data_IF_449355677284
#
_entry.id   IF_449355677284
#
_cell.length_a   1.000
_cell.length_b   1.000
_cell.length_c   1.000
_cell.angle_alpha   90.00
_cell.angle_beta   90.00
_cell.angle_gamma   90.00
#
_symmetry.space_group_name_H-M   'P 1'
#
loop_
_entity.id
_entity.type
_entity.pdbx_description
1 polymer ?
#
# COMPACT_ATOMS: atom_id res chain seq x y z
N UNK A 1 13.74 -20.41 30.38
CA UNK A 1 13.49 -20.13 30.14
C UNK A 1 13.66 -19.68 29.85
N UNK A 2 13.47 -19.59 29.76
CA UNK A 2 13.20 -19.03 28.79
C UNK A 2 13.93 -18.10 29.11
N UNK A 3 13.55 -18.26 28.84
CA UNK A 3 13.56 -17.71 28.22
C UNK A 3 13.53 -16.48 27.82
N UNK A 4 13.11 -16.74 28.72
CA UNK A 4 13.32 -15.62 28.02
C UNK A 4 13.31 -15.17 27.49
N UNK A 5 13.53 -15.02 27.53
CA UNK A 5 13.77 -14.25 27.19
C UNK A 5 13.72 -13.12 26.63
N UNK A 6 13.45 -13.64 27.00
CA UNK A 6 14.17 -12.47 26.45
C UNK A 6 13.29 -11.51 26.45
N UNK A 7 13.38 -11.59 26.31
CA UNK A 7 13.24 -10.86 26.07
C UNK A 7 13.26 -10.05 25.83
N UNK A 8 12.95 -10.08 25.81
CA UNK A 8 13.09 -9.69 25.30
C UNK A 8 13.61 -8.32 25.10
N UNK A 9 13.62 -8.59 25.09
CA UNK A 9 13.96 -8.37 24.33
C UNK A 9 13.61 -7.39 23.64
N UNK A 10 13.51 -7.52 24.13
CA UNK A 10 13.48 -6.71 23.23
C UNK A 10 13.08 -6.09 23.11
N UNK A 11 13.27 -5.53 23.47
CA UNK A 11 12.77 -4.84 23.58
C UNK A 11 12.98 -3.82 23.47
N UNK A 12 13.13 -4.09 23.91
CA UNK A 12 13.21 -3.01 23.29
C UNK A 12 13.40 -2.25 22.61
N UNK A 13 13.47 -2.76 22.56
CA UNK A 13 14.48 -1.84 21.56
C UNK A 13 14.46 -1.12 20.79
N UNK A 14 13.74 -1.55 20.74
CA UNK A 14 13.67 -0.65 19.68
C UNK A 14 13.91 0.48 19.91
N UNK A 15 13.43 0.40 20.26
CA UNK A 15 12.84 1.19 19.91
C UNK A 15 13.61 2.37 19.14
N UNK A 16 13.70 1.99 19.34
CA UNK A 16 14.46 3.02 18.47
C UNK A 16 13.91 3.44 17.65
N UNK A 17 13.70 3.58 18.36
CA UNK A 17 13.02 3.57 17.32
C UNK A 17 13.36 4.61 16.44
N UNK A 18 14.24 3.99 16.10
CA UNK A 18 14.22 4.69 15.26
C UNK A 18 13.32 4.91 14.38
N UNK A 19 13.39 5.86 13.74
CA UNK A 19 12.63 5.90 12.55
C UNK A 19 13.42 5.39 11.36
N UNK A 20 13.83 4.58 11.62
CA UNK A 20 14.18 4.21 9.96
C UNK A 20 13.01 3.16 9.50
N UNK A 21 12.91 3.59 7.67
CA UNK A 21 11.73 3.53 7.53
C UNK A 21 12.44 2.73 6.12
N UNK A 22 12.66 1.01 6.39
CA UNK A 22 12.68 0.35 5.21
C UNK A 22 11.60 -0.34 4.49
N UNK A 23 11.76 -0.18 3.53
CA UNK A 23 10.37 -0.31 2.41
C UNK A 23 9.87 -2.05 2.99
N UNK A 24 8.68 -2.25 3.10
CA UNK A 24 7.81 -3.70 3.94
C UNK A 24 8.31 -4.56 2.50
N UNK A 25 8.88 -5.71 2.72
CA UNK A 25 8.31 -6.91 1.80
C UNK A 25 7.37 -7.84 2.16
N UNK A 26 6.47 -7.47 0.50
CA UNK A 26 5.20 -8.10 0.51
C UNK A 26 5.60 -9.82 -0.16
N UNK A 27 5.16 -10.65 0.07
CA UNK A 27 5.67 -11.94 -0.34
C UNK A 27 4.34 -12.50 -1.44
N UNK A 28 3.21 -12.61 -0.84
CA UNK A 28 2.01 -13.17 -1.51
C UNK A 28 0.91 -11.87 -2.04
N UNK A 29 0.07 -12.40 -2.71
CA UNK A 29 -1.08 -11.57 -3.05
C UNK A 29 -2.25 -11.63 -1.90
N UNK A 30 -2.10 -12.59 -0.87
CA UNK A 30 -2.27 -12.07 0.31
C UNK A 30 -2.21 -11.10 1.44
N UNK A 31 -1.28 -10.75 0.90
CA UNK A 31 -0.60 -9.92 1.91
C UNK A 31 -1.20 -8.36 1.58
N UNK A 32 -1.79 -8.22 0.35
CA UNK A 32 -2.48 -7.29 0.29
C UNK A 32 -4.15 -7.15 -0.06
N UNK A 33 -4.79 -8.60 0.46
CA UNK A 33 -5.58 -8.27 0.19
C UNK A 33 -6.66 -7.95 0.89
N UNK A 34 -7.74 -7.79 0.65
CA UNK A 34 -9.07 -6.70 1.72
C UNK A 34 -9.51 -5.26 0.75
N UNK A 35 -10.02 -4.63 1.47
CA UNK A 35 -10.76 -3.36 1.04
C UNK A 35 -10.20 -2.42 1.45
N UNK A 36 -9.44 -1.37 1.12
CA UNK A 36 -8.60 -0.46 1.66
C UNK A 36 -9.11 0.89 1.01
N UNK A 37 -9.10 1.89 1.53
CA UNK A 37 -9.63 3.49 1.49
C UNK A 37 -8.27 4.34 1.01
N UNK A 38 -7.91 4.65 -0.23
CA UNK A 38 -7.49 5.46 -0.56
C UNK A 38 -7.54 6.84 0.15
N UNK A 39 -6.72 7.79 1.49
CA UNK A 39 -7.07 8.55 2.24
C UNK A 39 -6.72 10.00 1.62
N UNK A 40 -5.63 9.62 1.65
CA UNK A 40 -4.37 11.26 0.88
C UNK A 40 -3.06 10.53 -0.16
N UNK A 41 -2.73 11.34 -0.98
CA UNK A 41 -1.99 10.94 -1.95
C UNK A 41 -0.87 12.58 -1.72
N UNK A 42 0.31 12.16 -2.25
CA UNK A 42 1.13 13.10 -2.17
C UNK A 42 2.52 12.93 -3.66
N UNK A 43 2.79 13.77 -3.72
CA UNK A 43 3.62 13.70 -5.16
C UNK A 43 4.84 13.19 -4.87
N UNK A 44 5.19 13.27 -3.95
CA UNK A 44 6.48 13.08 -2.65
C UNK A 44 6.56 13.14 -1.48
N UNK A 45 7.40 12.49 -0.75
CA UNK A 45 7.69 12.65 0.46
C UNK A 45 7.42 14.00 1.61
N UNK A 46 8.38 14.46 0.43
CA UNK A 46 8.47 15.93 0.92
C UNK A 46 7.43 17.31 0.66
N UNK A 47 6.47 16.66 0.16
CA UNK A 47 5.04 17.78 0.02
C UNK A 47 4.54 17.50 0.78
N UNK A 48 4.31 19.13 1.62
CA UNK A 48 3.86 19.33 2.94
C UNK A 48 2.23 19.35 2.39
N UNK A 49 1.42 19.11 1.32
CA UNK A 49 0.19 19.17 0.59
C UNK A 49 0.43 17.51 0.49
N UNK A 50 -0.90 16.89 1.47
CA UNK A 50 -1.39 15.54 0.69
C UNK A 50 -2.74 16.27 0.16
N UNK A 51 -3.04 15.66 -1.30
CA UNK A 51 -4.44 15.49 -1.75
C UNK A 51 -5.34 14.59 -1.22
N UNK A 52 -6.57 14.95 -0.69
CA UNK A 52 -7.53 13.90 -0.21
C UNK A 52 -7.77 13.45 -1.35
N UNK A 53 -8.22 11.82 -0.85
CA UNK A 53 -8.53 10.82 -1.88
C UNK A 53 -9.75 10.34 -1.49
N UNK A 54 -10.95 9.73 -1.86
CA UNK A 54 -11.89 8.98 -1.89
C UNK A 54 -11.97 7.64 -2.27
N UNK A 55 -10.85 7.04 -3.28
CA UNK A 55 -10.59 5.91 -3.87
C UNK A 55 -10.80 4.30 -3.15
N UNK A 56 -11.10 3.94 -3.31
CA UNK A 56 -11.30 2.29 -2.66
C UNK A 56 -11.14 1.61 -3.13
N UNK A 57 -9.54 0.62 -3.25
CA UNK A 57 -9.30 -0.65 -3.88
C UNK A 57 -9.64 -1.63 -3.18
N UNK A 58 -10.07 -2.46 -4.04
CA UNK A 58 -10.62 -3.72 -3.26
C UNK A 58 -9.74 -4.97 -4.13
N UNK A 59 -8.48 -5.68 -3.38
CA UNK A 59 -7.88 -6.64 -3.74
C UNK A 59 -8.58 -7.96 -3.14
N UNK A 60 -9.35 -8.96 -4.23
CA UNK A 60 -10.17 -10.04 -4.20
C UNK A 60 -9.59 -10.74 -5.46
N UNK A 61 -9.24 -12.34 -4.88
CA UNK A 61 -9.23 -13.58 -6.37
C UNK A 61 -7.93 -12.62 -7.29
N UNK A 62 -6.83 -12.18 -6.93
CA UNK A 62 -5.78 -12.11 -7.43
C UNK A 62 -5.85 -10.61 -8.58
N UNK A 63 -7.64 -9.99 -8.46
CA UNK A 63 -7.61 -8.78 -9.04
C UNK A 63 -7.92 -7.76 -8.30
N UNK A 64 -7.44 -6.68 -9.17
CA UNK A 64 -8.28 -5.15 -7.83
C UNK A 64 -9.07 -4.17 -8.69
N UNK A 65 -9.61 -3.65 -7.86
CA UNK A 65 -11.19 -3.31 -8.39
C UNK A 65 -11.05 -1.89 -7.98
N UNK A 66 -11.07 -0.61 -8.30
CA UNK A 66 -10.64 0.36 -7.92
C UNK A 66 -11.26 1.49 -8.33
N UNK A 67 -12.48 1.41 -7.31
CA UNK A 67 -13.99 2.51 -7.04
C UNK A 67 -13.91 3.77 -6.46
N UNK A 68 -14.88 4.34 -6.89
CA UNK A 68 -15.21 5.52 -6.02
C UNK A 68 -14.18 6.72 -6.40
N UNK A 69 -13.59 6.51 -7.99
CA UNK A 69 -12.83 7.50 -8.22
C UNK A 69 -13.21 8.83 -8.99
N UNK A 70 -12.37 9.99 -8.13
CA UNK A 70 -13.14 11.37 -8.23
C UNK A 70 -12.63 11.90 -9.74
N UNK A 71 -13.59 12.72 -10.64
CA UNK A 71 -13.58 13.06 -11.93
C UNK A 71 -14.25 13.74 -12.21
N UNK A 72 -13.84 15.06 -12.33
CA UNK A 72 -14.53 16.43 -13.04
C UNK A 72 -16.27 16.76 -12.16
N UNK A 73 -16.28 16.77 -10.66
CA UNK A 73 -16.72 16.96 -9.91
C UNK A 73 -17.77 15.55 -10.03
N UNK A 74 -17.69 13.94 -10.12
CA UNK A 74 -18.34 13.09 -10.02
C UNK A 74 -17.57 11.86 -9.55
N UNK A 75 -17.51 10.62 -9.65
CA UNK A 75 -16.93 9.81 -9.23
C UNK A 75 -16.93 8.12 -10.41
N UNK A 76 -16.20 7.35 -10.53
CA UNK A 76 -16.40 6.18 -11.84
C UNK A 76 -15.49 5.12 -11.17
N UNK A 77 -15.96 4.30 -11.09
CA UNK A 77 -15.78 3.00 -10.92
C UNK A 77 -14.53 1.96 -12.31
N UNK A 78 -13.18 1.80 -12.17
CA UNK A 78 -12.65 1.29 -13.42
C UNK A 78 -13.05 -0.53 -13.03
N UNK A 79 -12.81 -0.91 -14.16
CA UNK A 79 -13.34 -2.41 -14.02
C UNK A 79 -12.00 -3.24 -13.43
N UNK A 80 -12.39 -4.57 -12.73
CA UNK A 80 -11.29 -5.27 -12.26
C UNK A 80 -10.13 -5.60 -12.91
N UNK A 81 -8.25 -5.64 -12.61
CA UNK A 81 -7.35 -5.79 -13.44
C UNK A 81 -6.42 -6.58 -12.85
N UNK A 82 -5.50 -7.53 -13.17
CA UNK A 82 -4.95 -8.17 -12.44
C UNK A 82 -4.07 -7.26 -11.85
N UNK A 83 -3.47 -8.19 -10.39
CA UNK A 83 -2.39 -7.89 -9.74
C UNK A 83 -2.05 -9.03 -9.21
N UNK A 84 -0.57 -8.57 -9.23
CA UNK A 84 0.46 -10.10 -9.18
C UNK A 84 1.06 -9.16 -7.63
N UNK A 85 2.47 -10.04 -6.75
CA UNK A 85 3.74 -9.64 -6.01
C UNK A 85 4.70 -10.28 -6.31
N UNK A 86 5.43 -9.63 -6.96
CA UNK A 86 6.39 -10.23 -7.73
C UNK A 86 8.07 -9.11 -7.00
N UNK A 87 8.93 -10.02 -6.24
CA UNK A 87 10.49 -9.28 -6.01
C UNK A 87 9.90 -8.21 -4.91
N UNK A 88 9.07 -9.12 -3.95
CA UNK A 88 8.48 -8.09 -2.59
C UNK A 88 7.81 -6.52 -2.98
N UNK A 89 7.31 -6.47 -4.79
CA UNK A 89 6.22 -5.17 -4.63
C UNK A 89 4.98 -5.53 -5.73
N UNK A 90 4.32 -4.53 -5.00
CA UNK A 90 2.95 -4.89 -5.68
C UNK A 90 2.92 -4.59 -7.01
N UNK A 91 2.43 -5.69 -8.41
CA UNK A 91 2.72 -5.10 -9.95
C UNK A 91 0.77 -4.94 -9.94
N UNK A 92 0.47 -3.59 -10.57
CA UNK A 92 -1.40 -3.73 -11.18
C UNK A 92 -1.23 -3.59 -12.38
N UNK A 93 -1.92 -4.24 -13.37
CA UNK A 93 -1.95 -4.25 -14.81
C UNK A 93 -2.59 -2.97 -15.41
N UNK A 94 -1.97 -2.63 -15.76
CA UNK A 94 -2.83 -1.67 -16.61
C UNK A 94 -3.66 -1.65 -17.67
N UNK A 95 -5.01 -1.02 -17.63
CA UNK A 95 -6.12 -1.68 -18.79
C UNK A 95 -5.49 -0.98 -20.38
N UNK A 96 -5.61 -1.85 -20.86
CA UNK A 96 -5.28 -1.98 -22.41
C UNK A 96 -3.74 -1.88 -22.72
N UNK A 97 -2.93 -2.62 -21.58
CA UNK A 97 -1.59 -2.50 -22.26
C UNK A 97 -1.00 -3.70 -21.06
N UNK A 98 -0.36 -4.49 -21.92
CA UNK A 98 1.18 -5.46 -21.29
C UNK A 98 1.42 -5.13 -19.99
N UNK A 99 1.53 -3.59 -19.72
CA UNK A 99 2.64 -3.15 -18.96
C UNK A 99 1.69 -3.50 -17.68
N UNK A 100 2.62 -3.36 -16.27
CA UNK A 100 2.37 -3.22 -14.94
C UNK A 100 2.45 -1.63 -14.83
N UNK A 101 1.69 -1.49 -13.60
CA UNK A 101 2.62 -0.20 -12.43
C UNK A 101 3.07 -0.87 -11.76
N UNK A 102 3.98 -0.89 -11.45
CA UNK A 102 5.00 -1.26 -9.74
C UNK A 102 5.07 -0.45 -8.51
N UNK A 103 4.48 -0.99 -7.62
CA UNK A 103 4.47 0.12 -6.47
C UNK A 103 5.24 -0.51 -5.10
N UNK A 104 6.36 0.33 -4.43
CA UNK A 104 7.03 -0.27 -3.34
C UNK A 104 5.99 0.10 -2.16
N UNK A 105 5.89 -1.65 -1.48
CA UNK A 105 5.34 -1.03 -0.13
C UNK A 105 6.25 -0.73 0.76
N UNK A 106 5.66 0.74 1.51
CA UNK A 106 6.55 1.19 2.05
C UNK A 106 6.24 1.10 3.61
N UNK A 107 4.72 0.89 4.07
CA UNK A 107 4.88 0.70 5.23
C UNK A 107 3.31 -0.62 5.44
N UNK A 108 3.40 -1.34 6.06
CA UNK A 108 2.17 -1.73 6.11
C UNK A 108 1.78 -2.70 7.74
N UNK A 109 0.58 -2.53 8.10
CA UNK A 109 -0.25 -2.72 9.00
C UNK A 109 -1.35 -3.07 8.70
N UNK A 110 -2.08 -4.07 10.00
CA UNK A 110 -3.18 -4.66 9.66
C UNK A 110 -3.87 -3.50 9.07
N UNK A 111 -4.26 -2.45 9.44
CA UNK A 111 -4.89 -1.19 9.40
C UNK A 111 -4.27 -0.06 8.45
N UNK A 112 -3.57 -0.19 8.04
CA UNK A 112 -2.60 0.84 7.25
C UNK A 112 -1.27 0.39 6.04
N UNK A 113 -1.95 1.00 5.18
CA UNK A 113 -0.16 1.08 4.05
C UNK A 113 0.07 1.70 3.29
N UNK A 114 1.11 1.99 2.81
CA UNK A 114 1.84 3.16 2.28
C UNK A 114 2.20 2.67 1.01
N UNK A 115 1.44 2.98 -0.24
CA UNK A 115 2.34 2.30 -1.33
C UNK A 115 3.29 3.54 -2.07
N UNK A 116 4.23 3.38 -2.33
CA UNK A 116 5.23 4.25 -3.02
C UNK A 116 5.05 3.90 -4.68
N UNK A 117 4.58 4.94 -5.57
CA UNK A 117 4.91 4.67 -6.46
C UNK A 117 5.94 4.88 -7.66
N UNK A 118 5.71 4.20 -8.92
CA UNK A 118 7.44 4.07 -9.69
C UNK A 118 7.90 5.98 -10.37
N UNK A 119 6.94 6.92 -9.94
CA UNK A 119 7.41 8.30 -9.88
C UNK A 119 7.43 8.77 -9.18
N UNK A 120 7.70 8.31 -7.39
CA UNK A 120 7.88 9.21 -6.41
C UNK A 120 6.64 9.40 -5.62
N UNK A 121 5.19 9.54 -6.06
CA UNK A 121 4.33 9.35 -5.29
C UNK A 121 4.05 8.81 -4.51
N UNK A 122 3.22 9.08 -3.19
CA UNK A 122 2.77 8.16 -2.42
C UNK A 122 1.63 8.37 -2.13
N UNK A 123 0.41 6.95 -1.56
CA UNK A 123 -0.51 6.63 -1.46
C UNK A 123 -0.81 6.17 0.07
N UNK A 124 -1.25 6.92 0.86
CA UNK A 124 -1.72 6.43 2.09
C UNK A 124 -3.18 5.75 2.04
N UNK A 125 -3.01 4.42 2.21
CA UNK A 125 -4.69 3.84 2.60
C UNK A 125 -5.05 3.59 3.63
N UNK A 126 -6.24 3.21 4.40
CA UNK A 126 -6.50 2.76 6.04
C UNK A 126 -7.72 1.48 5.43
N UNK A 127 -7.52 0.67 6.25
CA UNK A 127 -8.15 -0.71 6.06
C UNK A 127 -9.35 -0.24 6.25
N UNK A 128 -10.76 -0.80 5.21
CA UNK A 128 -12.21 -0.62 5.30
C UNK A 128 -12.96 -1.61 6.24
#
# INVERSE_FOLDING_TARGET
MKKINLAAICLGLSIFATAVFADVTIQAKEDVQGTWKLQSAKNSITDKQAIDREDTWVFKDGKVTILHIPREGTYYDQAPVAYDVEDGKLKIAIIGSSRSEVFTVVEKTDSNMTLKGKFGGYYYFIKK
#
